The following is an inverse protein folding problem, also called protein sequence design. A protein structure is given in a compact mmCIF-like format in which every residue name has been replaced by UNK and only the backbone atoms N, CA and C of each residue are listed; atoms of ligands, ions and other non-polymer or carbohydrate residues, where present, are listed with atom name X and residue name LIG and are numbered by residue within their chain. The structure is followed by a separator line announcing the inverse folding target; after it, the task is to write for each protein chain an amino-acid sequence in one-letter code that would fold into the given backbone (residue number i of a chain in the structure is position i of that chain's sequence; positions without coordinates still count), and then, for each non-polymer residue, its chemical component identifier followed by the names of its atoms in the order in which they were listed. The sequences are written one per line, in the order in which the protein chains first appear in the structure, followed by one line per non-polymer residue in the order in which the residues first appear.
data_IF_535800866609
#
_entry.id   IF_535800866609
#
_cell.length_a   1.000
_cell.length_b   1.000
_cell.length_c   1.000
_cell.angle_alpha   90.00
_cell.angle_beta   90.00
_cell.angle_gamma   90.00
#
_symmetry.space_group_name_H-M   'P 1'
#
loop_
_entity.id
_entity.type
_entity.pdbx_description
1 polymer ?
#
# COMPACT_ATOMS: atom_id res chain seq x y z
N UNK A 1 -14.10 17.56 10.56
CA UNK A 1 -12.84 17.14 10.60
C UNK A 1 -13.14 16.07 9.62
N UNK A 2 -12.22 16.60 8.25
CA UNK A 2 -11.51 15.87 6.95
C UNK A 2 -11.72 14.37 7.14
N UNK A 3 -12.38 13.80 7.00
CA UNK A 3 -12.19 12.18 7.25
C UNK A 3 -10.84 11.69 6.61
N UNK A 4 -10.23 10.86 8.27
CA UNK A 4 -8.85 10.57 7.69
C UNK A 4 -8.93 9.20 6.57
N UNK A 5 -8.31 9.40 5.82
CA UNK A 5 -7.66 7.78 4.58
C UNK A 5 -6.64 7.45 5.49
N UNK A 6 -6.71 6.08 5.40
CA UNK A 6 -6.08 5.33 6.10
C UNK A 6 -5.26 4.33 4.55
N UNK A 7 -4.19 4.03 4.47
CA UNK A 7 -3.80 3.43 3.67
C UNK A 7 -2.76 2.32 4.33
N UNK A 8 -2.91 0.62 3.92
CA UNK A 8 -1.42 -0.36 3.57
C UNK A 8 -1.52 -0.69 2.73
N UNK A 9 -0.13 -1.00 2.03
CA UNK A 9 0.57 -1.57 1.06
C UNK A 9 1.52 -2.71 1.09
N UNK A 10 1.33 -3.68 0.23
CA UNK A 10 2.38 -4.83 0.23
C UNK A 10 3.28 -4.44 -1.27
N UNK A 11 4.15 -4.97 -0.78
CA UNK A 11 5.34 -4.89 -1.80
C UNK A 11 5.43 -5.95 -2.83
N UNK A 12 6.01 -5.87 -3.78
CA UNK A 12 6.34 -7.57 -4.45
C UNK A 12 7.70 -8.08 -4.20
N UNK A 13 8.44 -7.83 -3.06
CA UNK A 13 9.80 -8.57 -2.73
C UNK A 13 9.08 -9.63 -2.59
N UNK A 14 9.57 -10.54 -2.40
CA UNK A 14 9.54 -12.36 -1.88
C UNK A 14 9.88 -11.95 -0.42
N UNK A 15 8.93 -12.56 0.54
CA UNK A 15 8.86 -12.77 2.19
C UNK A 15 9.76 -13.81 2.27
N UNK A 16 10.81 -14.10 1.59
CA UNK A 16 12.72 -14.82 2.15
C UNK A 16 12.52 -14.67 3.74
N UNK A 17 12.37 -13.38 3.82
CA UNK A 17 12.39 -12.71 5.56
C UNK A 17 11.42 -13.52 6.38
N UNK A 18 11.74 -14.03 7.70
CA UNK A 18 10.98 -14.28 8.71
C UNK A 18 9.95 -14.19 9.09
N UNK A 19 9.67 -12.26 9.16
CA UNK A 19 9.31 -11.74 9.99
C UNK A 19 8.98 -10.05 9.66
N UNK A 20 8.40 -9.38 10.47
CA UNK A 20 7.75 -8.13 10.47
C UNK A 20 9.34 -7.16 10.37
N UNK A 21 9.97 -7.18 11.48
CA UNK A 21 11.03 -6.52 11.40
C UNK A 21 11.65 -6.05 10.56
N UNK A 22 12.13 -7.51 9.76
CA UNK A 22 13.02 -7.27 8.60
C UNK A 22 12.32 -7.10 7.70
N UNK A 23 10.92 -7.66 7.30
CA UNK A 23 10.23 -6.73 6.60
C UNK A 23 10.33 -5.39 6.15
N UNK A 24 10.11 -4.68 7.44
CA UNK A 24 9.93 -3.60 7.40
C UNK A 24 11.22 -2.55 7.77
N UNK A 25 12.24 -3.49 7.57
CA UNK A 25 13.67 -2.58 7.63
C UNK A 25 14.10 -3.02 5.94
N UNK A 26 13.59 -3.99 5.10
CA UNK A 26 13.61 -4.29 3.54
C UNK A 26 12.97 -3.16 2.76
N UNK A 27 11.40 -2.54 3.07
CA UNK A 27 10.89 -1.73 2.77
C UNK A 27 11.18 -0.18 3.04
N UNK A 28 11.99 -0.13 3.86
CA UNK A 28 12.60 1.19 4.05
C UNK A 28 13.83 1.69 3.49
N UNK A 29 14.11 0.59 3.37
CA UNK A 29 15.28 0.76 2.27
C UNK A 29 15.27 0.94 0.61
N UNK A 30 13.66 0.79 0.26
CA UNK A 30 13.47 1.10 -1.01
C UNK A 30 12.76 2.67 -1.25
N UNK A 31 13.61 2.86 -1.95
CA UNK A 31 12.97 4.47 -2.14
C UNK A 31 11.74 4.31 -2.70
N UNK A 32 10.27 5.13 -2.33
CA UNK A 32 9.06 5.11 -2.69
C UNK A 32 8.76 5.00 -4.06
N UNK A 33 9.39 5.76 -4.93
CA UNK A 33 9.07 5.50 -6.26
C UNK A 33 9.07 4.34 -6.73
N UNK A 34 10.72 3.64 -6.23
CA UNK A 34 11.43 2.60 -6.79
C UNK A 34 10.25 0.80 -5.97
N UNK A 35 9.45 1.46 -5.12
CA UNK A 35 8.39 0.14 -4.37
C UNK A 35 7.79 -0.04 -5.59
N UNK A 36 7.71 -1.68 -5.36
CA UNK A 36 7.04 -2.45 -6.42
C UNK A 36 5.56 -2.70 -5.56
N UNK A 37 4.57 -1.96 -5.65
CA UNK A 37 3.36 -2.58 -4.39
C UNK A 37 2.45 -3.08 -5.34
N UNK A 38 2.03 -4.40 -4.78
CA UNK A 38 1.40 -5.26 -5.53
C UNK A 38 -0.11 -5.35 -4.38
N UNK A 39 -0.57 -4.94 -3.41
CA UNK A 39 -1.93 -5.11 -2.69
C UNK A 39 -1.76 -3.93 -2.17
N UNK A 40 -2.38 -2.25 -2.39
CA UNK A 40 -2.92 -1.38 -1.60
C UNK A 40 -4.44 -1.48 -0.70
N UNK A 41 -4.91 -1.31 0.42
CA UNK A 41 -5.99 -1.19 0.99
C UNK A 41 -5.87 0.08 1.28
N UNK A 42 -7.08 0.72 0.91
CA UNK A 42 -7.44 2.08 1.54
C UNK A 42 -8.65 2.05 2.37
N UNK A 43 -8.90 2.63 3.33
CA UNK A 43 -10.08 3.16 4.09
C UNK A 43 -9.97 4.29 4.66
N UNK A 44 -11.41 5.07 3.93
CA UNK A 44 -11.86 6.34 4.57
C UNK A 44 -12.88 6.37 3.77
N UNK A 45 -13.21 7.90 3.62
CA UNK A 45 -14.36 8.37 3.41
C UNK A 45 -14.64 8.21 1.79
N UNK A 46 -15.61 7.51 1.04
CA UNK A 46 -15.77 7.49 -0.37
C UNK A 46 -15.04 8.10 -1.25
N UNK A 47 -15.53 9.45 -1.38
CA UNK A 47 -14.74 10.77 -2.48
C UNK A 47 -13.26 10.25 -2.35
N UNK A 48 -13.10 10.33 -0.75
CA UNK A 48 -11.19 10.20 -0.99
C UNK A 48 -11.01 9.17 -1.24
N UNK A 49 -11.25 7.82 -0.83
CA UNK A 49 -10.85 6.60 -1.54
C UNK A 49 -11.36 6.13 -3.12
N UNK A 50 -12.27 7.01 -4.12
CA UNK A 50 -12.22 7.10 -5.22
C UNK A 50 -11.60 7.92 -6.17
N UNK A 51 -10.67 8.98 -5.33
CA UNK A 51 -9.92 9.66 -5.81
C UNK A 51 -8.57 9.21 -5.92
N UNK A 52 -8.20 8.47 -4.74
CA UNK A 52 -6.88 7.59 -4.81
C UNK A 52 -6.95 6.29 -6.14
N UNK A 53 -8.10 5.82 -6.16
CA UNK A 53 -8.11 4.28 -6.29
C UNK A 53 -9.06 4.85 -7.92
N UNK A 54 -8.62 6.25 -8.46
CA UNK A 54 -9.05 6.42 -9.86
C UNK A 54 -7.80 6.13 -10.72
N UNK A 55 -9.05 5.19 -11.68
CA UNK A 55 -7.62 4.34 -12.67
C UNK A 55 -7.16 2.64 -12.26
N UNK A 56 -8.08 2.98 -11.27
CA UNK A 56 -7.90 0.83 -10.55
C UNK A 56 -8.85 0.28 -11.42
N UNK A 57 -8.91 -1.12 -11.99
CA UNK A 57 -10.01 -2.01 -12.15
C UNK A 57 -10.46 -2.88 -10.70
N UNK A 58 -11.62 -3.33 -10.91
CA UNK A 58 -12.17 -4.28 -10.05
C UNK A 58 -11.69 -5.31 -10.51
N UNK A 59 -11.45 -6.44 -9.42
CA UNK A 59 -11.01 -7.64 -9.78
C UNK A 59 -11.97 -8.99 -10.12
N UNK A 60 -12.15 -9.17 -10.95
CA UNK A 60 -13.61 -9.89 -11.64
C UNK A 60 -13.88 -10.55 -10.75
#
# INVERSE_FOLDING_TARGET
MPGQLRLAANSATPATSTGDVQNRAAVRAVAGAKLDLVGPAVHGPKNAVDKVMKGAHMHP
#
